data_IF_897994091801
#
_entry.id   IF_897994091801
#
_cell.length_a   1.000
_cell.length_b   1.000
_cell.length_c   1.000
_cell.angle_alpha   90.00
_cell.angle_beta   90.00
_cell.angle_gamma   90.00
#
_symmetry.space_group_name_H-M   'P 1'
#
loop_
_entity.id
_entity.type
_entity.pdbx_description
1 polymer ?
#
# COMPACT_ATOMS: atom_id res chain seq x y z
N UNK A 1 0.57 -24.99 14.78
CA UNK A 1 -0.37 -24.87 13.51
C UNK A 1 -1.72 -23.23 13.39
N UNK A 2 -0.75 -22.43 13.79
CA UNK A 2 -1.85 -21.09 13.91
C UNK A 2 -2.49 -20.52 12.86
N UNK A 3 -3.67 -21.00 12.94
CA UNK A 3 -4.43 -20.36 11.41
C UNK A 3 -4.60 -18.69 12.25
N UNK A 4 -4.23 -17.30 11.19
CA UNK A 4 -4.49 -16.24 11.27
C UNK A 4 -5.23 -15.91 9.95
N UNK A 5 -6.97 -16.14 9.66
CA UNK A 5 -7.06 -15.53 8.85
C UNK A 5 -7.66 -13.90 8.94
N UNK A 6 -6.94 -13.15 8.35
CA UNK A 6 -7.19 -11.45 8.03
C UNK A 6 -8.11 -11.28 6.70
N UNK A 7 -9.03 -11.71 6.69
CA UNK A 7 -9.74 -11.30 6.34
C UNK A 7 -10.35 -10.19 7.16
N UNK A 8 -10.62 -8.92 6.02
CA UNK A 8 -11.08 -7.85 7.12
C UNK A 8 -12.40 -7.54 6.15
N UNK A 9 -13.84 -7.65 7.18
CA UNK A 9 -15.06 -7.20 7.02
C UNK A 9 -15.84 -6.14 7.16
N UNK A 10 -15.33 -5.06 6.18
CA UNK A 10 -16.00 -4.43 6.25
C UNK A 10 -16.76 -3.05 4.95
N UNK A 11 -16.62 -4.02 3.57
CA UNK A 11 -17.61 -3.11 3.17
C UNK A 11 -18.32 -4.02 2.24
N UNK A 12 -19.38 -4.19 3.31
CA UNK A 12 -21.05 -4.31 2.50
C UNK A 12 -21.89 -3.85 3.18
N UNK A 13 -22.45 -2.57 3.29
CA UNK A 13 -23.90 -2.53 3.64
C UNK A 13 -23.71 -0.94 3.16
N UNK A 14 -24.38 -0.66 2.28
CA UNK A 14 -25.12 0.66 1.62
C UNK A 14 -26.56 0.62 2.37
N UNK A 15 -26.68 1.91 3.46
CA UNK A 15 -27.56 2.49 3.95
C UNK A 15 -27.40 4.11 3.91
N UNK A 16 -28.88 4.39 3.35
CA UNK A 16 -29.40 5.98 2.49
C UNK A 16 -29.41 6.95 3.43
N UNK A 17 -28.84 7.96 3.57
CA UNK A 17 -29.39 9.23 4.53
C UNK A 17 -28.65 10.37 3.95
N UNK A 18 -29.13 11.61 3.69
CA UNK A 18 -28.53 12.38 3.01
C UNK A 18 -27.92 14.09 4.59
N UNK A 19 -27.18 14.26 3.97
CA UNK A 19 -26.95 15.62 4.58
C UNK A 19 -26.01 16.74 3.84
N UNK A 20 -26.76 17.99 3.60
CA UNK A 20 -26.06 18.56 2.84
C UNK A 20 -24.82 19.73 3.28
N UNK A 21 -23.94 19.69 2.87
CA UNK A 21 -22.80 20.57 3.57
C UNK A 21 -21.77 21.02 2.61
N UNK A 22 -22.99 22.22 2.11
CA UNK A 22 -21.65 23.18 1.36
C UNK A 22 -20.14 23.32 1.20
N UNK A 23 -19.36 23.99 -0.11
CA UNK A 23 -18.32 24.65 -0.43
C UNK A 23 -16.95 25.08 0.30
N UNK A 24 -16.51 23.91 0.03
CA UNK A 24 -14.89 24.06 0.64
C UNK A 24 -14.14 22.95 0.18
N UNK A 25 -12.74 23.96 -0.97
CA UNK A 25 -11.81 23.03 -1.53
C UNK A 25 -10.55 22.33 -0.52
N UNK A 26 -10.49 21.51 -0.98
CA UNK A 26 -9.84 20.07 -1.09
C UNK A 26 -9.19 19.84 -2.15
N UNK A 27 -8.03 20.47 -2.26
CA UNK A 27 -7.30 20.14 -3.77
C UNK A 27 -6.78 18.26 -4.04
N UNK A 28 -7.32 17.54 -5.22
CA UNK A 28 -6.98 16.92 -6.00
C UNK A 28 -5.99 16.29 -5.20
N UNK A 29 -5.54 15.36 -4.59
CA UNK A 29 -4.43 14.71 -3.18
C UNK A 29 -4.95 13.62 -2.77
N UNK A 30 -5.53 12.43 -3.48
CA UNK A 30 -5.41 11.66 -2.49
C UNK A 30 -5.75 10.17 -3.87
N UNK A 31 -6.42 10.33 -5.28
CA UNK A 31 -6.43 9.39 -6.24
C UNK A 31 -4.93 8.57 -6.83
N UNK A 32 -3.70 9.66 -6.27
CA UNK A 32 -2.60 9.20 -7.15
C UNK A 32 -1.56 7.89 -5.84
N UNK A 33 -2.21 7.96 -4.22
CA UNK A 33 -1.88 7.14 -3.24
C UNK A 33 -2.60 5.88 -3.74
N UNK A 34 -3.22 5.58 -4.81
CA UNK A 34 -3.91 4.35 -4.95
C UNK A 34 -3.15 2.99 -5.90
N UNK A 35 -2.16 4.03 -6.53
CA UNK A 35 -0.93 3.87 -7.51
C UNK A 35 0.37 3.06 -6.72
N UNK A 36 0.83 3.64 -5.31
CA UNK A 36 1.88 3.67 -4.87
C UNK A 36 1.29 2.65 -3.44
N UNK A 37 2.41 1.70 -2.81
CA UNK A 37 2.02 1.55 -1.62
C UNK A 37 3.14 2.03 -0.70
N UNK A 38 2.03 2.23 0.69
CA UNK A 38 2.61 3.58 1.41
C UNK A 38 4.13 3.00 2.12
N UNK A 39 4.26 1.26 1.91
CA UNK A 39 5.58 0.53 2.75
C UNK A 39 6.47 0.77 1.74
N UNK A 40 6.70 1.43 0.45
CA UNK A 40 7.79 1.86 0.09
C UNK A 40 7.63 3.58 -0.22
N UNK A 41 8.16 3.98 1.13
CA UNK A 41 7.87 5.71 0.82
C UNK A 41 8.80 6.67 -0.11
N UNK A 42 9.73 5.78 -0.80
CA UNK A 42 11.28 6.77 -1.66
C UNK A 42 10.75 6.04 -2.61
N UNK A 43 10.02 4.98 -3.32
CA UNK A 43 9.86 4.76 -4.75
C UNK A 43 8.12 4.39 -5.58
N UNK A 44 7.78 4.42 -6.28
CA UNK A 44 6.67 3.92 -6.08
C UNK A 44 6.77 2.97 -6.98
N UNK A 45 5.74 1.52 -6.10
CA UNK A 45 5.84 0.64 -6.17
C UNK A 45 4.26 0.18 -5.91
N UNK A 46 3.46 -0.42 -6.55
CA UNK A 46 2.16 -1.00 -6.64
C UNK A 46 1.82 -2.21 -5.47
N UNK A 47 0.56 -1.77 -4.95
CA UNK A 47 0.84 -3.02 -3.92
C UNK A 47 0.08 -4.42 -4.68
N UNK A 48 0.38 -5.29 -4.20
CA UNK A 48 -0.18 -6.68 -5.04
C UNK A 48 -1.81 -6.55 -5.17
N UNK A 49 -2.03 -7.80 -6.28
CA UNK A 49 -1.19 -8.59 -7.39
C UNK A 49 -1.26 -6.91 -8.75
N UNK A 50 -0.03 -7.52 -9.09
CA UNK A 50 0.87 -8.29 -9.26
C UNK A 50 1.87 -8.90 -8.00
N UNK A 51 2.41 -9.48 -7.56
CA UNK A 51 3.90 -9.99 -6.88
C UNK A 51 4.85 -9.45 -7.76
N UNK A 52 5.68 -8.39 -7.39
CA UNK A 52 6.48 -7.87 -7.66
C UNK A 52 8.14 -8.16 -7.44
N UNK A 53 9.10 -8.77 -7.45
CA UNK A 53 10.58 -9.52 -7.06
C UNK A 53 11.20 -7.83 -7.50
N UNK A 54 12.84 -7.78 -6.72
CA UNK A 54 13.69 -7.09 -7.07
C UNK A 54 14.12 -7.15 -8.98
N UNK A 55 13.71 -8.36 -9.51
CA UNK A 55 14.36 -8.76 -10.52
C UNK A 55 13.13 -7.38 -11.69
N UNK A 56 12.04 -7.55 -11.13
CA UNK A 56 10.91 -6.94 -12.44
C UNK A 56 10.67 -5.09 -11.82
N UNK A 57 11.71 -4.85 -11.23
CA UNK A 57 11.61 -3.30 -11.17
C UNK A 57 13.05 -2.83 -10.92
N UNK A 58 13.36 -1.63 -11.56
CA UNK A 58 14.19 -0.94 -11.43
C UNK A 58 15.60 -0.26 -10.12
N UNK A 59 14.16 -0.17 -8.87
CA UNK A 59 14.70 0.10 -7.85
C UNK A 59 15.68 -0.81 -6.90
N UNK A 60 16.98 -0.25 -5.97
CA UNK A 60 17.63 -0.84 -5.24
C UNK A 60 17.72 -0.03 -4.39
N UNK A 61 17.74 -0.62 -2.98
CA UNK A 61 18.34 0.06 -1.88
C UNK A 61 17.58 1.28 -1.77
N UNK A 62 16.12 0.79 -1.12
CA UNK A 62 15.33 1.98 -1.22
C UNK A 62 14.57 1.62 0.42
N UNK A 63 13.88 2.52 0.99
CA UNK A 63 13.46 2.33 2.14
C UNK A 63 12.15 1.58 2.21
N UNK A 64 12.29 -0.23 2.80
CA UNK A 64 10.96 -0.02 3.27
C UNK A 64 10.55 0.01 4.49
N UNK A 65 9.33 -0.24 4.70
CA UNK A 65 8.35 0.20 5.70
C UNK A 65 7.64 -1.15 6.02
N UNK A 66 7.31 -1.47 7.55
CA UNK A 66 6.36 -3.19 7.40
C UNK A 66 5.06 -2.65 7.44
N UNK A 67 4.44 -3.31 7.25
CA UNK A 67 4.18 -4.66 6.64
C UNK A 67 4.70 -4.48 5.18
N UNK A 68 6.06 -5.58 4.94
CA UNK A 68 6.51 -5.05 3.22
C UNK A 68 5.55 -6.36 2.31
N UNK A 69 4.81 -5.79 1.73
CA UNK A 69 3.61 -6.76 0.93
C UNK A 69 4.50 -7.62 -0.37
N UNK A 70 5.69 -7.01 -0.39
CA UNK A 70 6.43 -7.76 -1.73
C UNK A 70 7.76 -8.56 -1.03
N UNK A 71 8.16 -8.43 0.02
CA UNK A 71 8.85 -8.70 0.98
C UNK A 71 10.42 -8.53 0.35
N UNK A 72 10.44 -7.64 -0.32
CA UNK A 72 11.89 -6.70 -0.85
C UNK A 72 12.75 -6.76 0.14
N UNK A 73 12.40 -6.80 1.71
CA UNK A 73 13.03 -6.70 2.46
C UNK A 73 13.39 -7.81 3.11
N UNK A 74 14.06 -8.58 3.36
CA UNK A 74 13.76 -10.40 3.68
C UNK A 74 14.49 -10.60 5.30
N UNK A 75 15.62 -9.43 5.43
CA UNK A 75 16.22 -9.54 6.66
C UNK A 75 15.44 -8.69 7.74
N UNK A 76 14.69 -7.58 7.01
CA UNK A 76 13.95 -6.74 8.35
C UNK A 76 14.94 -5.82 8.15
N UNK A 77 15.86 -4.89 8.05
CA UNK A 77 16.90 -3.89 8.23
C UNK A 77 16.03 -2.99 7.53
N UNK A 78 14.76 -2.32 7.08
CA UNK A 78 13.80 -1.39 6.43
C UNK A 78 15.07 -1.00 5.14
N UNK A 79 15.99 -2.00 4.47
CA UNK A 79 16.21 -1.49 2.80
C UNK A 79 15.84 -2.86 2.07
N UNK A 80 15.06 -2.40 1.45
CA UNK A 80 14.60 -3.31 0.21
C UNK A 80 15.39 -3.21 -0.98
N UNK A 81 15.56 -4.77 -1.46
CA UNK A 81 16.43 -5.15 -3.16
C UNK A 81 18.16 -4.31 -2.63
N UNK A 82 18.83 -4.77 -1.70
CA UNK A 82 19.92 -4.77 -1.71
C UNK A 82 20.90 -4.97 -2.83
N UNK A 83 20.99 -6.26 -3.17
CA UNK A 83 21.34 -6.68 -4.05
C UNK A 83 21.54 -6.43 -5.83
#
# INVERSE_FOLDING_TARGET
>A
MRFKPMLQPIHKILLLGGGLALLGGGTLVAQAQQDCDASYPTVCIPPPPPDLDCGDIPHRRFEVRQPDPHRFDGDFDGIGCEK
#
